data_IF_233802869264
#
_entry.id   IF_233802869264
#
_cell.length_a   1.000
_cell.length_b   1.000
_cell.length_c   1.000
_cell.angle_alpha   90.00
_cell.angle_beta   90.00
_cell.angle_gamma   90.00
#
_symmetry.space_group_name_H-M   'P 1'
#
loop_
_entity.id
_entity.type
_entity.pdbx_description
1 polymer ?
#
# COMPACT_ATOMS: atom_id res chain seq x y z
N UNK A 1 8.18 14.66 -21.07
CA UNK A 1 8.42 13.03 -20.55
C UNK A 1 7.26 12.22 -19.71
N UNK A 2 7.29 10.93 -19.96
CA UNK A 2 5.95 10.44 -19.27
C UNK A 2 5.93 10.66 -18.13
N UNK A 3 4.53 10.56 -17.23
CA UNK A 3 4.84 10.23 -16.01
C UNK A 3 4.22 8.97 -15.87
N UNK A 4 4.95 8.52 -14.69
CA UNK A 4 4.38 6.68 -14.39
C UNK A 4 2.67 7.00 -14.02
N UNK A 5 1.88 5.88 -14.58
CA UNK A 5 1.12 5.94 -13.94
C UNK A 5 0.98 5.13 -12.58
N UNK A 6 0.23 5.96 -11.52
CA UNK A 6 0.21 5.78 -10.67
C UNK A 6 -0.22 3.98 -9.98
N UNK A 7 -1.04 4.19 -11.37
CA UNK A 7 -1.44 2.38 -10.99
C UNK A 7 -0.56 1.25 -10.86
N UNK A 8 0.44 1.75 -12.30
CA UNK A 8 1.53 0.72 -12.15
C UNK A 8 2.57 0.83 -11.65
N UNK A 9 3.32 2.34 -11.08
CA UNK A 9 3.51 2.59 -9.52
C UNK A 9 3.00 1.57 -8.53
N UNK A 10 2.38 1.96 -8.51
CA UNK A 10 1.22 0.64 -7.11
C UNK A 10 1.49 -0.41 -7.01
N UNK A 11 1.46 -1.55 -8.21
CA UNK A 11 1.38 -2.60 -8.35
C UNK A 11 2.97 -2.84 -8.23
N UNK A 12 3.75 -1.99 -8.86
CA UNK A 12 5.02 -2.42 -9.03
C UNK A 12 6.02 -2.09 -7.64
N UNK A 13 6.06 -0.73 -7.39
CA UNK A 13 7.29 -0.31 -6.06
C UNK A 13 5.84 -0.12 -4.75
N UNK A 14 4.62 -0.31 -4.45
CA UNK A 14 3.97 -0.15 -3.56
C UNK A 14 3.73 -1.49 -2.88
N UNK A 15 2.97 -2.13 -3.65
CA UNK A 15 2.39 -3.49 -2.79
C UNK A 15 3.54 -4.68 -3.18
N UNK A 16 4.59 -4.83 -3.21
CA UNK A 16 5.45 -5.25 -3.24
C UNK A 16 6.43 -5.31 -1.56
N UNK A 17 5.90 -4.10 -0.95
CA UNK A 17 6.28 -4.19 -0.06
C UNK A 17 5.57 -3.97 1.45
N UNK A 18 4.09 -3.81 0.84
CA UNK A 18 2.86 -4.06 1.85
C UNK A 18 2.78 -5.44 2.69
N UNK A 19 2.49 -4.93 3.77
CA UNK A 19 2.77 -5.93 4.23
C UNK A 19 0.94 -6.40 4.31
N UNK A 20 0.62 -8.14 4.66
CA UNK A 20 -0.63 -8.45 4.65
C UNK A 20 -1.52 -7.85 5.46
N UNK A 21 -1.47 -7.61 6.64
CA UNK A 21 -1.83 -6.70 7.54
C UNK A 21 -2.13 -5.16 6.62
N UNK A 22 -1.22 -4.21 6.29
CA UNK A 22 -1.41 -3.35 5.30
C UNK A 22 -1.93 -3.43 4.29
N UNK A 23 -1.83 -4.88 3.94
CA UNK A 23 -2.95 -4.89 2.02
C UNK A 23 -4.77 -5.21 2.87
N UNK A 24 -4.95 -5.87 3.85
CA UNK A 24 -6.15 -6.01 4.10
C UNK A 24 -6.59 -4.57 4.74
N UNK A 25 -5.87 -4.01 5.74
CA UNK A 25 -6.48 -2.68 5.90
C UNK A 25 -6.32 -1.65 5.01
N UNK A 26 -5.88 -1.76 4.16
CA UNK A 26 -6.16 -0.45 2.82
C UNK A 26 -7.35 -1.14 2.06
N UNK A 27 -7.69 -2.30 1.67
CA UNK A 27 -8.59 -2.86 0.95
C UNK A 27 -9.44 -2.24 1.36
N UNK A 28 -10.00 -2.83 2.96
CA UNK A 28 -11.01 -2.00 3.81
C UNK A 28 -11.16 -0.58 3.77
N UNK A 29 -10.14 0.20 4.28
CA UNK A 29 -10.36 1.68 3.80
C UNK A 29 -11.19 2.01 2.31
N UNK A 30 -10.44 1.74 1.45
CA UNK A 30 -10.61 2.06 0.07
C UNK A 30 -12.10 1.17 -0.16
N UNK A 31 -12.64 -0.10 0.02
CA UNK A 31 -13.83 -0.28 -0.22
C UNK A 31 -14.89 0.46 0.37
N UNK A 32 -14.37 0.78 1.52
CA UNK A 32 -15.47 1.76 2.25
C UNK A 32 -15.56 3.11 2.24
N UNK A 33 -14.36 3.78 1.63
CA UNK A 33 -14.20 5.17 1.01
C UNK A 33 -13.89 5.89 2.51
N UNK A 34 -13.56 5.18 3.59
CA UNK A 34 -13.64 5.42 5.20
C UNK A 34 -12.80 6.94 5.22
N UNK A 35 -13.67 7.84 5.66
CA UNK A 35 -13.13 8.91 6.12
C UNK A 35 -11.81 8.89 6.81
N UNK A 36 -11.60 7.72 7.20
CA UNK A 36 -9.81 7.86 8.03
C UNK A 36 -9.16 7.48 6.77
N UNK A 37 -9.14 7.28 5.85
CA UNK A 37 -8.09 7.59 4.61
C UNK A 37 -8.42 8.72 3.78
N UNK A 38 -7.21 9.66 4.54
CA UNK A 38 -7.70 11.53 3.49
C UNK A 38 -6.19 11.47 2.57
N UNK A 39 -6.64 13.04 2.02
CA UNK A 39 -5.67 13.04 0.98
C UNK A 39 -5.17 14.51 1.10
N UNK A 40 -4.08 14.84 0.48
CA UNK A 40 -3.89 16.34 0.33
C UNK A 40 -2.62 16.55 2.12
N UNK A 41 -2.73 15.80 2.23
CA UNK A 41 -1.06 15.39 3.18
C UNK A 41 -1.54 13.99 4.04
N UNK A 42 -0.10 13.22 4.91
CA UNK A 42 -0.07 12.23 5.24
C UNK A 42 -0.74 12.06 6.21
N UNK A 43 -1.10 13.30 7.03
CA UNK A 43 -1.72 12.89 8.22
C UNK A 43 -2.43 14.15 8.61
N UNK A 44 -3.52 13.90 9.38
CA UNK A 44 -3.99 14.67 10.23
C UNK A 44 -4.05 14.55 11.57
N UNK A 45 -5.40 14.51 12.26
CA UNK A 45 -5.27 13.46 13.36
C UNK A 45 -5.58 11.86 13.43
N UNK A 46 -4.21 11.77 14.34
CA UNK A 46 -4.59 10.25 14.06
C UNK A 46 -5.68 9.63 14.78
N UNK A 47 -6.51 8.77 13.90
CA UNK A 47 -5.73 7.77 12.46
C UNK A 47 -5.62 8.15 11.57
N UNK A 48 -6.08 9.15 11.51
CA UNK A 48 -6.74 9.91 9.63
C UNK A 48 -5.38 10.29 8.98
N UNK A 49 -4.87 9.18 7.91
CA UNK A 49 -3.79 9.19 7.21
C UNK A 49 -3.90 9.20 6.20
N UNK A 50 -3.09 9.03 4.96
CA UNK A 50 -3.40 9.27 3.48
C UNK A 50 -2.78 7.11 3.39
N UNK A 51 -2.59 6.48 2.00
CA UNK A 51 -2.90 5.09 2.12
C UNK A 51 -1.06 5.17 2.16
N UNK A 52 -0.21 5.59 2.34
CA UNK A 52 1.19 5.27 2.61
C UNK A 52 0.98 5.28 4.18
N UNK A 53 0.25 6.20 4.87
CA UNK A 53 -0.11 6.25 6.28
C UNK A 53 -0.23 4.80 6.81
N UNK A 54 -1.07 4.49 6.33
CA UNK A 54 -1.93 3.35 6.93
C UNK A 54 -0.94 2.06 6.60
N UNK A 55 -0.44 2.21 5.45
CA UNK A 55 0.69 1.28 5.03
C UNK A 55 1.90 0.76 6.47
N UNK A 56 2.31 1.80 6.09
CA UNK A 56 3.29 1.61 7.07
C UNK A 56 3.20 1.73 8.53
N UNK A 57 1.80 2.30 9.53
CA UNK A 57 1.27 1.67 10.31
C UNK A 57 1.36 0.44 10.85
N UNK A 58 1.10 -0.42 9.62
CA UNK A 58 0.97 -1.82 9.47
C UNK A 58 2.34 -2.39 9.21
N UNK A 59 3.57 -1.97 8.71
CA UNK A 59 4.31 -2.39 8.47
C UNK A 59 5.99 -2.81 9.73
N UNK A 60 5.91 -3.62 10.07
CA UNK A 60 7.29 -3.61 11.21
C UNK A 60 8.52 -2.22 11.02
N UNK A 61 8.86 -1.90 10.15
CA UNK A 61 9.98 -0.89 10.23
C UNK A 61 9.22 0.55 10.37
N UNK A 62 7.85 0.72 10.03
CA UNK A 62 7.48 1.87 10.59
C UNK A 62 6.33 1.85 11.15
N UNK A 63 6.19 0.83 12.06
CA UNK A 63 5.00 0.61 12.88
C UNK A 63 4.49 1.78 13.78
N UNK A 64 5.36 1.95 14.25
CA UNK A 64 4.91 3.64 15.05
C UNK A 64 4.31 4.39 14.08
N UNK A 65 3.15 4.65 15.12
CA UNK A 65 1.59 5.29 14.99
C UNK A 65 2.13 6.83 15.42
N UNK A 66 2.45 7.16 13.98
CA UNK A 66 2.92 8.83 13.87
C UNK A 66 2.83 9.35 12.41
N UNK A 67 2.75 10.50 12.80
CA UNK A 67 2.55 11.54 11.81
C UNK A 67 3.79 11.37 10.33
N UNK A 68 4.94 10.79 11.06
CA UNK A 68 6.12 10.56 9.97
C UNK A 68 5.99 8.88 9.04
N UNK A 69 5.68 8.50 9.36
CA UNK A 69 5.17 6.82 9.25
C UNK A 69 5.18 6.88 7.95
N UNK A 70 3.93 7.26 6.96
CA UNK A 70 4.27 7.20 5.57
C UNK A 70 5.40 7.66 4.98
N UNK A 71 5.86 8.58 5.25
CA UNK A 71 6.98 9.41 4.26
C UNK A 71 8.04 8.38 4.82
N UNK A 72 8.41 8.20 5.92
CA UNK A 72 9.37 7.22 6.15
C UNK A 72 9.38 5.52 5.47
N UNK A 73 7.81 4.76 4.89
CA UNK A 73 8.14 3.96 4.56
C UNK A 73 7.93 4.01 3.35
N UNK A 74 7.58 5.34 2.58
CA UNK A 74 7.74 5.52 1.24
C UNK A 74 9.26 5.90 1.16
N UNK A 75 9.89 6.54 1.51
CA UNK A 75 11.73 6.79 1.39
C UNK A 75 12.64 5.47 1.49
N UNK A 76 12.18 4.33 3.05
CA UNK A 76 12.90 3.45 3.62
C UNK A 76 12.93 2.27 2.92
N UNK A 77 11.42 1.76 3.03
CA UNK A 77 10.68 0.88 2.45
C UNK A 77 10.33 0.60 1.17
N UNK A 78 9.66 1.14 0.11
CA UNK A 78 9.39 1.06 -0.72
C UNK A 78 10.36 1.51 -1.84
N UNK A 79 11.55 2.74 -1.33
CA UNK A 79 12.32 3.45 -2.13
C UNK A 79 12.01 4.33 -3.18
N UNK A 80 11.01 5.23 -2.72
CA UNK A 80 10.18 5.80 -3.57
C UNK A 80 10.73 7.46 -2.21
N UNK A 81 10.57 8.65 -3.49
CA UNK A 81 10.51 9.71 -3.21
C UNK A 81 9.32 10.40 -2.86
N UNK A 82 8.84 10.51 -1.49
CA UNK A 82 7.46 11.44 -1.53
C UNK A 82 6.71 12.40 -1.92
N UNK A 83 7.71 13.22 -2.67
CA UNK A 83 7.38 14.32 -3.61
C UNK A 83 6.79 14.18 -4.87
N UNK A 84 7.31 13.09 -5.56
CA UNK A 84 7.74 12.99 -7.05
C UNK A 84 6.94 11.32 -7.11
N UNK A 85 6.25 10.69 -6.03
CA UNK A 85 5.33 9.75 -6.20
C UNK A 85 4.11 9.51 -6.53
N UNK A 86 3.66 8.88 -8.41
CA UNK A 86 2.62 8.83 -9.22
C UNK A 86 1.44 8.89 -7.98
N UNK A 87 1.58 7.81 -7.25
CA UNK A 87 0.50 7.60 -6.49
C UNK A 87 -0.06 8.38 -5.23
N UNK A 88 1.16 9.23 -4.93
CA UNK A 88 0.51 10.36 -3.91
C UNK A 88 0.21 11.58 -4.56
N UNK A 89 0.93 11.83 -5.95
CA UNK A 89 0.25 12.82 -6.45
C UNK A 89 -1.33 12.93 -7.00
N UNK A 90 -1.47 11.86 -7.73
CA UNK A 90 -2.50 11.48 -7.99
C UNK A 90 -3.79 11.65 -6.74
N UNK A 91 -3.15 10.51 -5.61
CA UNK A 91 -3.96 10.41 -4.36
C UNK A 91 -4.55 12.19 -3.58
N UNK A 92 -3.39 12.94 -3.81
CA UNK A 92 -3.64 14.57 -3.23
C UNK A 92 -4.44 15.09 -3.52
N UNK A 93 -4.91 14.76 -4.93
CA UNK A 93 -5.81 15.86 -5.71
C UNK A 93 -7.30 15.40 -5.20
N UNK A 94 -7.48 14.44 -5.02
CA UNK A 94 -9.23 13.82 -4.50
C UNK A 94 -9.64 13.07 -3.62
N UNK A 95 -8.26 12.22 -3.45
CA UNK A 95 -8.42 10.86 -2.61
C UNK A 95 -9.44 10.15 -2.88
N UNK A 96 -10.36 9.52 -2.27
CA UNK A 96 -11.23 9.00 -2.15
C UNK A 96 -12.42 9.22 -3.41
N UNK A 97 -12.58 10.91 -2.86
CA UNK A 97 -13.55 11.30 -4.19
C UNK A 97 -13.09 10.77 -5.64
N UNK A 98 -11.73 10.93 -5.92
CA UNK A 98 -11.63 10.10 -7.24
C UNK A 98 -12.49 8.71 -7.17
N UNK A 99 -13.18 8.45 -8.19
CA UNK A 99 -13.81 6.82 -7.78
C UNK A 99 -13.16 5.99 -9.02
N UNK A 100 -12.61 6.33 -9.97
CA UNK A 100 -11.84 5.97 -11.15
C UNK A 100 -10.59 5.17 -10.31
N UNK A 101 -9.85 6.31 -9.83
CA UNK A 101 -8.10 5.97 -8.73
C UNK A 101 -8.69 5.10 -7.81
N UNK A 102 -9.64 5.09 -6.98
CA UNK A 102 -10.02 4.13 -5.47
C UNK A 102 -10.50 3.06 -6.00
N UNK A 103 -11.16 3.02 -7.44
CA UNK A 103 -11.40 1.72 -7.64
C UNK A 103 -10.28 0.73 -8.39
N UNK A 104 -9.31 1.24 -8.98
CA UNK A 104 -8.09 0.69 -9.41
C UNK A 104 -7.01 0.42 -8.46
N UNK A 105 -6.95 1.31 -7.86
CA UNK A 105 -6.34 1.04 -6.49
C UNK A 105 -6.68 -0.63 -5.57
N UNK A 106 -8.32 -0.26 -5.39
CA UNK A 106 -8.85 -1.29 -4.66
C UNK A 106 -8.46 -3.05 -5.57
N UNK A 107 -8.61 -2.81 -6.74
CA UNK A 107 -8.78 -3.74 -8.00
C UNK A 107 -6.90 -4.06 -7.80
N UNK A 108 -6.07 -3.46 -8.13
CA UNK A 108 -4.99 -4.04 -8.00
C UNK A 108 -4.52 -4.47 -6.17
N UNK A 109 -5.28 -4.54 -5.28
CA UNK A 109 -4.68 -4.36 -4.17
C UNK A 109 -5.38 -5.67 -3.84
N UNK A 110 -6.60 -6.09 -4.04
CA UNK A 110 -7.05 -7.31 -4.24
C UNK A 110 -6.56 -8.79 -5.60
N UNK A 111 -5.80 -7.56 -6.39
CA UNK A 111 -5.27 -8.75 -7.23
C UNK A 111 -3.95 -9.87 -6.81
N UNK A 112 -3.34 -8.66 -5.96
CA UNK A 112 -2.22 -8.64 -5.04
C UNK A 112 -2.63 -9.50 -3.99
N UNK A 113 -4.14 -9.77 -2.91
CA UNK A 113 -4.12 -10.58 -2.20
C UNK A 113 -4.12 -11.64 -2.48
N UNK A 114 -5.47 -11.83 -3.63
CA UNK A 114 -5.41 -13.31 -4.57
C UNK A 114 -3.98 -13.78 -4.65
N UNK A 115 -2.80 -13.35 -5.72
CA UNK A 115 -1.97 -13.75 -5.80
C UNK A 115 -1.05 -14.13 -4.26
N UNK A 116 -1.28 -13.72 -3.45
CA UNK A 116 -0.61 -14.01 -2.08
C UNK A 116 -1.38 -15.02 -1.63
N UNK A 117 -2.20 -15.25 -1.73
CA UNK A 117 -3.22 -16.84 -1.37
C UNK A 117 -2.49 -17.95 -2.12
N UNK A 118 -2.26 -17.61 -3.73
CA UNK A 118 -1.73 -18.82 -4.39
C UNK A 118 -0.45 -18.88 -4.06
N UNK A 119 0.39 -17.94 -4.20
CA UNK A 119 1.83 -17.86 -3.92
C UNK A 119 2.47 -18.36 -2.29
N UNK A 120 1.92 -17.96 -1.69
CA UNK A 120 2.60 -18.10 -0.06
C UNK A 120 2.05 -20.01 0.27
N UNK A 121 0.98 -20.24 -0.56
CA UNK A 121 1.08 -22.14 -0.48
C UNK A 121 2.41 -22.95 -1.15
N UNK A 122 2.11 -22.22 -2.73
CA UNK A 122 3.60 -22.71 -3.46
C UNK A 122 5.03 -21.95 -2.61
N UNK A 123 5.11 -20.99 -1.87
CA UNK A 123 6.27 -21.35 -1.23
C UNK A 123 6.46 -21.36 0.04
N UNK A 124 5.71 -22.20 0.60
CA UNK A 124 5.04 -23.04 1.68
C UNK A 124 5.77 -24.73 1.07
N UNK A 125 4.89 -24.53 0.20
CA UNK A 125 5.46 -26.36 -0.32
C UNK A 125 7.05 -26.14 -0.68
N UNK A 126 7.47 -24.94 -1.23
CA UNK A 126 8.95 -25.27 -1.79
C UNK A 126 9.88 -25.36 -0.28
N UNK A 127 9.58 -24.54 0.60
CA UNK A 127 10.21 -24.75 1.90
C UNK A 127 10.06 -25.52 2.23
N UNK A 128 9.22 -26.87 2.69
CA UNK A 128 8.84 -27.86 2.92
C UNK A 128 9.44 -28.52 2.17
N UNK A 129 9.71 -28.24 1.01
CA UNK A 129 10.70 -29.59 0.16
C UNK A 129 12.35 -29.31 0.75
N UNK A 130 12.70 -27.99 0.71
CA UNK A 130 13.88 -27.59 0.97
C UNK A 130 14.15 -28.11 2.23
N UNK A 131 13.38 -28.01 3.46
CA UNK A 131 13.38 -28.41 4.25
C UNK A 131 13.63 -30.22 5.11
N UNK A 132 12.49 -30.59 4.02
CA UNK A 132 12.09 -32.00 3.74
C UNK A 132 12.75 -32.47 2.26
N UNK A 133 13.92 -32.57 2.11
CA UNK A 133 14.14 -33.01 0.82
C UNK A 133 13.88 -34.62 0.76
N UNK A 134 12.54 -34.78 -0.71
CA UNK A 134 12.13 -35.91 -0.66
C UNK A 134 12.62 -36.29 -2.44
#
# INVERSE_FOLDING_TARGET
MSTLDPVVEFRAAWLPHVTDDGLNRIIELLEKASPLLIHGTFTRALPMGCLASHIAWNHPKTCRFDHEAGVLWLAKVAGLNPATSAVILAWDLHGVGDFALRSALLEASRDEQAARRCEPARSRLATYADAFPS
#
